data_IF_000938972765
#
_entry.id   IF_000938972765
#
_cell.length_a   1.000
_cell.length_b   1.000
_cell.length_c   1.000
_cell.angle_alpha   90.00
_cell.angle_beta   90.00
_cell.angle_gamma   90.00
#
_symmetry.space_group_name_H-M   'P 1'
#
loop_
_entity.id
_entity.type
_entity.pdbx_description
1 polymer ?
#
# COMPACT_ATOMS: atom_id res chain seq x y z
N UNK A 1 -35.85 -44.62 39.61
CA UNK A 1 -36.71 -43.39 39.04
C UNK A 1 -37.83 -43.74 38.87
N UNK A 2 -38.97 -42.56 39.92
CA UNK A 2 -40.00 -42.61 39.97
C UNK A 2 -41.25 -42.13 39.02
N UNK A 3 -42.19 -42.37 39.19
CA UNK A 3 -43.53 -42.75 38.33
C UNK A 3 -44.08 -41.32 38.40
N UNK A 4 -43.45 -40.43 39.01
CA UNK A 4 -43.90 -38.58 39.17
C UNK A 4 -43.81 -38.15 37.98
N UNK A 5 -42.87 -37.75 36.86
CA UNK A 5 -42.42 -37.06 36.19
C UNK A 5 -43.43 -37.28 34.58
N UNK A 6 -44.91 -37.24 35.04
CA UNK A 6 -45.51 -37.46 33.62
C UNK A 6 -46.88 -36.93 33.98
N UNK A 7 -46.86 -35.42 34.21
CA UNK A 7 -48.17 -34.21 34.31
C UNK A 7 -47.84 -34.02 32.89
N UNK A 8 -49.24 -33.37 32.71
CA UNK A 8 -48.95 -33.23 31.41
C UNK A 8 -48.11 -31.87 31.30
N UNK A 9 -48.43 -30.89 32.47
CA UNK A 9 -47.50 -29.40 32.42
C UNK A 9 -45.97 -29.66 32.27
N UNK A 10 -45.38 -30.56 32.68
CA UNK A 10 -44.25 -31.39 32.69
C UNK A 10 -43.86 -31.60 31.69
N UNK A 11 -44.77 -32.15 30.69
CA UNK A 11 -44.69 -32.68 29.27
C UNK A 11 -44.53 -31.82 28.14
N UNK A 12 -45.24 -30.95 28.91
CA UNK A 12 -45.86 -29.37 27.80
C UNK A 12 -44.47 -28.28 27.97
N UNK A 13 -43.91 -28.28 29.20
CA UNK A 13 -42.90 -27.63 29.43
C UNK A 13 -41.64 -27.91 29.02
N UNK A 14 -41.46 -29.40 29.35
CA UNK A 14 -39.87 -30.15 28.86
C UNK A 14 -40.17 -29.89 27.04
N UNK A 15 -41.60 -30.02 26.32
CA UNK A 15 -41.26 -29.79 24.83
C UNK A 15 -40.99 -28.14 24.46
N UNK A 16 -41.33 -27.40 25.62
CA UNK A 16 -41.24 -26.05 25.22
C UNK A 16 -39.78 -25.70 25.68
N UNK A 17 -39.33 -26.04 26.30
CA UNK A 17 -37.65 -25.94 26.60
C UNK A 17 -36.92 -26.36 25.42
N UNK A 18 -37.48 -27.82 24.89
CA UNK A 18 -36.28 -28.68 23.72
C UNK A 18 -36.90 -27.58 22.79
N UNK A 19 -37.91 -26.92 22.42
CA UNK A 19 -37.90 -26.14 21.17
C UNK A 19 -37.20 -24.77 21.18
N UNK A 20 -37.57 -24.02 22.57
CA UNK A 20 -36.74 -22.92 22.86
C UNK A 20 -35.11 -23.31 22.66
N UNK A 21 -34.68 -24.12 22.82
CA UNK A 21 -33.04 -24.77 22.29
C UNK A 21 -32.67 -24.92 21.12
N UNK A 22 -33.35 -25.39 20.20
CA UNK A 22 -33.20 -25.80 18.75
C UNK A 22 -33.37 -24.81 18.08
N UNK A 23 -34.27 -23.33 18.32
CA UNK A 23 -34.61 -22.28 17.98
C UNK A 23 -32.98 -21.22 18.26
N UNK A 24 -32.72 -21.49 19.70
CA UNK A 24 -31.70 -20.76 19.97
C UNK A 24 -30.33 -21.01 19.15
N UNK A 25 -30.30 -22.74 19.59
CA UNK A 25 -28.94 -22.88 18.32
C UNK A 25 -28.96 -22.22 16.90
N UNK A 26 -29.83 -22.61 16.29
CA UNK A 26 -30.07 -22.08 15.25
C UNK A 26 -30.06 -20.39 14.81
N UNK A 27 -30.65 -19.68 16.17
CA UNK A 27 -30.60 -18.49 16.07
C UNK A 27 -28.80 -17.86 16.26
N UNK A 28 -28.19 -18.68 17.27
CA UNK A 28 -26.73 -18.71 17.55
C UNK A 28 -25.99 -18.92 15.81
N UNK A 29 -26.21 -19.53 15.78
CA UNK A 29 -25.25 -20.20 14.34
C UNK A 29 -25.46 -18.97 13.13
N UNK A 30 -26.91 -18.18 12.87
CA UNK A 30 -27.25 -17.69 11.87
C UNK A 30 -26.29 -16.18 12.22
N UNK A 31 -26.20 -15.70 13.75
CA UNK A 31 -25.91 -14.73 13.96
C UNK A 31 -24.09 -14.83 14.43
N UNK A 32 -23.82 -16.08 14.28
CA UNK A 32 -22.01 -16.25 14.01
C UNK A 32 -21.50 -15.83 13.00
N UNK A 33 -22.64 -16.40 11.92
CA UNK A 33 -22.30 -16.61 10.48
C UNK A 33 -22.20 -15.06 10.11
N UNK A 34 -23.05 -14.05 10.07
CA UNK A 34 -23.90 -13.16 10.07
C UNK A 34 -22.69 -12.21 10.77
N UNK A 35 -21.99 -12.05 11.64
CA UNK A 35 -20.79 -11.88 12.59
C UNK A 35 -19.72 -11.86 11.84
N UNK A 36 -19.38 -13.09 11.74
CA UNK A 36 -17.86 -13.17 10.98
C UNK A 36 -18.00 -12.55 9.49
N UNK A 37 -18.68 -12.89 9.09
CA UNK A 37 -18.92 -11.96 7.69
C UNK A 37 -18.96 -10.33 7.84
N UNK A 38 -19.44 -9.75 8.74
CA UNK A 38 -19.50 -8.24 8.68
C UNK A 38 -17.80 -8.42 9.24
N UNK A 39 -17.63 -8.63 10.31
CA UNK A 39 -16.34 -8.42 10.72
C UNK A 39 -15.12 -9.02 9.59
N UNK A 40 -15.11 -9.81 8.69
CA UNK A 40 -14.15 -9.90 7.90
C UNK A 40 -14.30 -9.23 6.86
N UNK A 41 -15.43 -8.48 6.39
CA UNK A 41 -15.59 -7.49 5.40
C UNK A 41 -14.96 -6.44 5.36
N UNK A 42 -15.49 -5.99 6.77
CA UNK A 42 -14.49 -4.72 7.41
C UNK A 42 -13.56 -4.09 7.86
N UNK A 43 -12.91 -5.46 8.06
CA UNK A 43 -11.15 -5.78 7.68
C UNK A 43 -10.44 -5.37 6.44
N UNK A 44 -10.83 -6.29 5.51
CA UNK A 44 -10.58 -6.37 4.20
C UNK A 44 -11.11 -4.68 3.87
N UNK A 45 -11.72 -4.01 4.11
CA UNK A 45 -12.30 -2.56 3.57
C UNK A 45 -11.03 -2.04 4.34
N UNK A 46 -11.00 -1.76 5.64
CA UNK A 46 -9.96 -1.06 6.47
C UNK A 46 -8.61 -1.10 5.59
N UNK A 47 -8.28 -2.56 5.44
CA UNK A 47 -6.79 -3.06 4.25
C UNK A 47 -7.04 -2.12 2.78
N UNK A 48 -8.20 -2.43 2.55
CA UNK A 48 -8.03 -1.61 1.03
C UNK A 48 -7.89 0.21 1.46
N UNK A 49 -8.84 0.65 2.28
CA UNK A 49 -8.65 1.83 2.43
C UNK A 49 -7.39 2.72 2.67
N UNK A 50 -6.01 1.64 3.48
CA UNK A 50 -4.69 1.74 4.05
C UNK A 50 -3.77 1.66 2.71
N UNK A 51 -4.04 0.67 1.67
CA UNK A 51 -3.75 0.87 0.29
C UNK A 51 -4.17 2.19 -0.42
N UNK A 52 -5.46 2.58 -0.28
CA UNK A 52 -5.57 3.71 -0.65
C UNK A 52 -4.85 5.47 -0.06
N UNK A 53 -5.11 5.50 0.83
CA UNK A 53 -4.06 5.95 2.09
C UNK A 53 -3.05 5.90 1.63
N UNK A 54 -1.94 5.18 1.06
CA UNK A 54 -0.58 5.09 0.80
C UNK A 54 -0.76 5.79 -1.18
N UNK A 55 -1.52 5.51 -1.57
CA UNK A 55 -2.02 5.72 -3.20
C UNK A 55 -1.96 7.25 -2.93
N UNK A 56 -2.36 8.15 -2.25
CA UNK A 56 -3.07 9.66 -1.66
C UNK A 56 -1.86 10.01 -1.35
N UNK A 57 -0.59 9.49 -0.28
CA UNK A 57 0.29 10.24 0.34
C UNK A 57 1.46 9.70 -1.00
N UNK A 58 1.63 8.69 -1.43
CA UNK A 58 2.42 8.96 -3.29
C UNK A 58 2.09 9.53 -3.65
N UNK A 59 1.05 9.83 -4.77
CA UNK A 59 0.18 11.00 -5.43
C UNK A 59 0.89 12.37 -5.50
N UNK A 60 0.79 12.39 -3.96
CA UNK A 60 1.16 13.84 -3.06
C UNK A 60 2.31 14.18 -3.40
N UNK A 61 3.11 13.43 -3.17
CA UNK A 61 4.84 13.69 -3.41
C UNK A 61 5.15 13.95 -5.29
N UNK A 62 4.63 12.79 -6.11
CA UNK A 62 4.36 12.76 -7.31
C UNK A 62 4.37 14.30 -7.66
N UNK A 63 3.22 15.00 -7.41
CA UNK A 63 2.11 15.94 -7.51
C UNK A 63 3.51 17.45 -7.18
N UNK A 64 3.91 17.28 -6.10
CA UNK A 64 5.00 18.37 -5.71
C UNK A 64 6.19 18.73 -6.08
N UNK A 65 6.94 17.40 -6.66
CA UNK A 65 7.99 17.54 -7.30
C UNK A 65 7.59 17.82 -9.02
N UNK A 66 6.24 17.46 -9.60
CA UNK A 66 5.75 17.74 -10.68
C UNK A 66 5.85 19.42 -10.82
N UNK A 67 4.87 19.83 -9.60
CA UNK A 67 4.76 21.20 -9.32
C UNK A 67 5.97 22.13 -9.41
N UNK A 68 6.70 21.54 -8.31
CA UNK A 68 7.95 22.23 -7.94
C UNK A 68 9.04 22.47 -9.50
N UNK A 69 9.07 21.54 -10.52
CA UNK A 69 9.29 21.33 -12.07
C UNK A 69 9.17 22.53 -12.91
N UNK A 70 7.84 21.95 -13.18
CA UNK A 70 6.72 22.71 -13.72
C UNK A 70 6.51 24.60 -13.64
N UNK A 71 6.87 25.12 -12.62
CA UNK A 71 6.86 26.17 -12.23
C UNK A 71 8.43 26.95 -13.06
N UNK A 72 9.10 26.41 -12.77
CA UNK A 72 10.45 26.86 -13.05
C UNK A 72 10.56 26.40 -15.09
N UNK A 73 10.15 26.05 -15.62
CA UNK A 73 10.53 25.36 -17.08
C UNK A 73 10.43 26.65 -17.72
N UNK A 74 8.88 27.59 -17.64
CA UNK A 74 9.28 28.98 -18.21
C UNK A 74 10.54 30.24 -18.24
N UNK A 75 11.36 29.48 -17.04
CA UNK A 75 12.22 30.84 -16.32
C UNK A 75 13.08 29.89 -17.18
N UNK A 76 13.92 29.17 -17.02
CA UNK A 76 14.58 27.58 -18.36
C UNK A 76 14.47 28.37 -19.24
N UNK A 77 13.40 28.01 -20.15
CA UNK A 77 13.23 28.10 -21.24
C UNK A 77 13.32 29.99 -21.91
N UNK A 78 13.15 30.81 -20.97
CA UNK A 78 13.38 32.31 -21.26
C UNK A 78 15.08 32.88 -21.11
N UNK A 79 16.06 32.00 -20.15
CA UNK A 79 17.11 32.38 -19.94
C UNK A 79 18.22 31.45 -20.67
N UNK A 80 17.97 30.78 -21.72
CA UNK A 80 18.82 29.69 -22.59
C UNK A 80 19.84 30.59 -22.33
N UNK A 81 19.92 31.50 -23.02
CA UNK A 81 20.91 32.88 -23.45
C UNK A 81 21.66 33.04 -22.07
N UNK A 82 21.36 32.48 -20.92
CA UNK A 82 21.69 32.82 -19.98
C UNK A 82 22.87 31.90 -18.90
N UNK A 83 23.84 30.90 -19.86
CA UNK A 83 23.82 29.28 -19.35
C UNK A 83 24.69 29.60 -17.85
N UNK A 84 25.29 30.18 -16.62
CA UNK A 84 25.70 30.31 -15.65
C UNK A 84 24.18 30.63 -14.38
N UNK A 85 23.01 30.81 -15.39
CA UNK A 85 21.93 31.38 -14.58
C UNK A 85 21.36 29.50 -14.17
N UNK A 86 21.60 28.71 -14.86
CA UNK A 86 21.00 27.58 -15.01
C UNK A 86 21.09 27.22 -13.61
N UNK A 87 22.15 27.24 -13.08
CA UNK A 87 22.58 26.24 -11.63
C UNK A 87 21.91 26.71 -10.37
N UNK A 88 21.62 28.72 -10.38
CA UNK A 88 20.56 29.08 -9.62
C UNK A 88 19.14 28.53 -9.83
N UNK A 89 18.26 28.17 -11.03
CA UNK A 89 17.35 27.79 -11.16
C UNK A 89 17.17 26.22 -10.48
N UNK A 90 18.14 25.62 -11.02
CA UNK A 90 18.57 23.83 -10.31
C UNK A 90 18.41 23.98 -8.32
N UNK A 91 19.52 25.20 -7.96
CA UNK A 91 19.28 25.37 -6.77
C UNK A 91 17.91 25.26 -6.10
N UNK A 92 17.21 26.52 -6.84
CA UNK A 92 15.96 26.77 -6.37
C UNK A 92 14.85 26.14 -6.70
N UNK A 93 14.81 24.80 -7.21
CA UNK A 93 14.16 23.30 -7.32
C UNK A 93 14.08 22.23 -6.42
N UNK A 94 15.41 22.26 -6.28
CA UNK A 94 15.76 21.91 -4.98
C UNK A 94 15.44 22.13 -3.88
N UNK A 95 15.54 23.66 -3.34
CA UNK A 95 15.23 24.00 -2.60
C UNK A 95 13.85 24.28 -1.91
N UNK A 96 12.63 24.02 -2.91
CA UNK A 96 11.65 24.33 -2.88
C UNK A 96 10.71 23.21 -3.07
N UNK A 97 11.05 22.28 -3.60
CA UNK A 97 11.26 20.59 -3.71
C UNK A 97 11.40 19.85 -2.40
N UNK A 98 10.94 20.12 -1.22
CA UNK A 98 11.65 19.07 0.30
C UNK A 98 11.49 17.99 -0.12
N UNK A 99 10.99 17.28 -0.71
CA UNK A 99 11.08 15.48 -1.56
C UNK A 99 12.27 15.66 -2.71
N UNK A 100 12.93 16.32 -3.33
CA UNK A 100 13.91 16.57 -4.72
C UNK A 100 14.96 16.69 -3.33
N UNK A 101 15.78 15.67 -4.13
CA UNK A 101 16.88 15.29 -3.87
C UNK A 101 18.43 16.21 -3.97
N UNK A 102 17.87 16.30 -5.80
CA UNK A 102 18.63 16.87 -6.53
C UNK A 102 18.24 16.76 -7.55
N UNK A 103 18.78 18.21 -8.44
CA UNK A 103 17.73 18.29 -9.42
C UNK A 103 19.15 18.59 -11.19
N UNK A 104 18.58 18.22 -11.73
CA UNK A 104 20.02 18.69 -12.76
C UNK A 104 19.34 18.91 -14.36
N UNK A 105 19.96 19.80 -15.62
CA UNK A 105 19.62 19.97 -16.43
C UNK A 105 20.50 19.89 -17.69
N UNK A 106 20.38 18.39 -18.60
CA UNK A 106 21.41 18.35 -19.65
C UNK A 106 21.46 18.54 -20.58
N UNK A 107 21.65 19.49 -21.50
CA UNK A 107 21.84 19.71 -22.77
C UNK A 107 22.28 19.28 -23.96
N UNK A 108 21.48 18.94 -24.79
CA UNK A 108 22.12 18.25 -26.48
C UNK A 108 23.63 18.81 -26.46
N UNK A 109 24.55 17.76 -27.10
CA UNK A 109 25.63 18.24 -27.85
C UNK A 109 25.97 19.17 -28.08
N UNK A 110 27.33 20.25 -27.68
CA UNK A 110 27.51 21.43 -28.60
C UNK A 110 26.44 22.36 -28.37
N UNK A 111 25.41 22.47 -27.55
CA UNK A 111 24.63 23.35 -27.62
C UNK A 111 24.91 25.38 -26.96
N UNK A 112 25.95 25.02 -26.37
CA UNK A 112 26.54 25.84 -25.64
C UNK A 112 28.52 26.04 -26.19
N UNK A 113 28.67 25.18 -27.31
CA UNK A 113 29.92 25.10 -27.39
C UNK A 113 30.05 26.35 -28.05
N UNK A 114 31.52 26.89 -27.94
CA UNK A 114 32.73 26.49 -27.34
C UNK A 114 32.99 26.98 -25.69
N UNK A 115 32.22 27.62 -25.24
CA UNK A 115 31.97 28.22 -23.77
C UNK A 115 32.02 27.53 -23.05
N UNK A 116 30.76 26.85 -23.19
CA UNK A 116 30.66 25.53 -21.87
C UNK A 116 31.08 23.77 -21.97
N UNK A 117 32.05 23.53 -23.43
CA UNK A 117 32.31 22.49 -24.00
C UNK A 117 31.27 21.77 -24.47
N UNK A 118 31.23 20.61 -25.25
CA UNK A 118 30.66 19.54 -25.86
C UNK A 118 29.55 18.89 -25.03
N UNK A 119 29.52 19.23 -23.37
CA UNK A 119 28.72 18.98 -22.68
C UNK A 119 28.42 20.45 -21.85
N UNK A 120 26.62 19.82 -21.11
CA UNK A 120 26.66 21.28 -20.28
C UNK A 120 25.22 20.43 -19.35
N UNK A 121 25.55 20.58 -18.20
CA UNK A 121 24.87 19.73 -16.76
C UNK A 121 24.96 20.60 -16.01
N UNK A 122 24.39 21.64 -15.62
CA UNK A 122 24.58 22.48 -14.54
C UNK A 122 23.60 21.46 -13.82
N UNK A 123 24.21 21.08 -12.34
CA UNK A 123 23.50 20.15 -11.18
C UNK A 123 23.34 21.00 -9.95
N UNK A 124 22.19 20.86 -8.93
CA UNK A 124 22.19 21.18 -7.82
C UNK A 124 21.38 19.75 -7.04
N UNK A 125 22.15 19.58 -5.73
CA UNK A 125 21.45 18.42 -4.50
C UNK A 125 22.06 19.55 -3.26
N UNK A 126 21.15 18.30 -2.76
CA UNK A 126 21.20 18.70 -0.63
C UNK A 126 22.53 17.83 0.02
N UNK A 127 23.05 18.62 0.58
CA UNK A 127 23.97 18.48 1.11
C UNK A 127 23.69 16.84 1.95
N UNK A 128 23.83 16.13 2.02
CA UNK A 128 23.48 14.81 2.93
C UNK A 128 24.33 14.99 4.56
N UNK A 129 24.77 15.74 4.89
CA UNK A 129 25.24 16.06 5.86
C UNK A 129 24.78 17.58 6.63
N UNK A 130 24.52 17.99 6.02
CA UNK A 130 23.16 19.76 5.88
C UNK A 130 22.14 19.49 5.33
N UNK A 131 20.90 19.06 5.08
CA UNK A 131 20.09 19.06 4.38
C UNK A 131 19.72 20.39 4.01
N UNK A 132 19.71 21.81 4.50
CA UNK A 132 19.57 22.96 4.64
C UNK A 132 20.54 23.31 3.86
N UNK A 133 21.28 22.77 3.53
CA UNK A 133 22.28 23.78 2.43
C UNK A 133 22.32 22.87 1.09
N UNK A 134 22.34 23.78 -0.21
CA UNK A 134 22.35 23.18 -1.30
C UNK A 134 23.52 23.55 -2.39
N UNK A 135 24.06 22.66 -2.41
CA UNK A 135 25.54 22.64 -3.47
C UNK A 135 25.15 22.61 -5.02
N UNK A 136 25.49 23.13 -5.87
CA UNK A 136 25.92 23.53 -7.33
C UNK A 136 27.05 22.99 -8.03
N UNK A 137 27.22 22.49 -8.92
CA UNK A 137 28.46 21.98 -9.62
C UNK A 137 27.90 22.11 -11.25
N UNK A 138 28.97 22.41 -12.13
CA UNK A 138 28.72 22.14 -13.82
C UNK A 138 29.23 20.73 -13.61
N UNK A 139 28.26 19.83 -14.19
CA UNK A 139 28.57 18.04 -14.15
C UNK A 139 28.27 18.03 -16.48
N UNK A 140 29.20 17.91 -16.23
CA UNK A 140 29.31 18.54 -17.93
C UNK A 140 30.22 17.53 -19.08
N UNK A 141 31.85 17.52 -17.94
CA UNK A 141 32.78 17.33 -18.36
C UNK A 141 33.07 15.63 -18.49
N UNK A 142 33.90 15.19 -18.83
CA UNK A 142 34.34 13.66 -19.19
C UNK A 142 34.16 12.85 -18.05
N UNK A 143 33.57 13.19 -16.53
CA UNK A 143 33.16 12.31 -15.96
C UNK A 143 31.63 11.06 -15.86
N UNK A 144 31.22 11.78 -16.42
CA UNK A 144 29.58 11.54 -17.09
C UNK A 144 29.03 11.22 -18.48
N UNK A 145 28.78 10.67 -19.42
CA UNK A 145 28.33 10.63 -20.67
C UNK A 145 26.86 10.50 -20.51
N UNK A 146 26.00 11.20 -20.16
CA UNK A 146 24.97 11.40 -20.48
C UNK A 146 23.83 11.56 -21.63
N UNK A 147 25.00 11.67 -22.69
CA UNK A 147 24.53 12.15 -24.18
C UNK A 147 24.32 10.60 -24.42
N UNK A 148 24.32 9.33 -24.57
CA UNK A 148 24.28 8.04 -24.61
C UNK A 148 23.21 6.95 -23.67
N UNK A 149 23.10 8.37 -22.51
CA UNK A 149 22.10 7.40 -21.71
C UNK A 149 20.41 7.59 -21.90
N UNK A 150 20.11 5.79 -22.14
CA UNK A 150 18.69 5.60 -22.27
C UNK A 150 17.35 6.49 -21.97
N UNK A 151 17.77 7.10 -20.66
CA UNK A 151 17.06 8.21 -20.03
C UNK A 151 16.97 9.46 -20.46
N UNK A 152 18.19 10.13 -21.03
CA UNK A 152 18.67 11.23 -21.86
C UNK A 152 17.25 11.42 -23.54
N UNK A 153 17.85 9.97 -24.08
CA UNK A 153 17.45 9.77 -25.34
C UNK A 153 15.37 9.70 -24.97
N UNK A 154 15.19 8.67 -23.90
CA UNK A 154 13.24 8.85 -23.74
C UNK A 154 12.88 9.90 -23.44
N UNK A 155 13.81 11.32 -23.13
CA UNK A 155 13.16 12.75 -23.37
C UNK A 155 12.99 13.45 -24.64
N UNK A 156 14.58 13.15 -24.92
CA UNK A 156 15.25 13.88 -26.11
C UNK A 156 14.13 13.97 -27.54
N UNK A 157 14.01 12.51 -27.52
CA UNK A 157 13.74 12.10 -29.09
C UNK A 157 12.04 11.54 -29.04
N UNK A 158 11.48 11.61 -27.61
CA UNK A 158 9.76 11.31 -27.14
C UNK A 158 9.23 13.14 -27.79
N UNK A 159 10.04 13.97 -26.91
CA UNK A 159 9.37 15.26 -26.62
C UNK A 159 8.09 14.95 -25.47
N UNK A 160 8.63 14.11 -24.51
CA UNK A 160 7.73 13.97 -23.22
C UNK A 160 8.23 13.58 -21.78
N UNK A 161 7.49 14.06 -21.55
CA UNK A 161 7.34 14.03 -19.96
C UNK A 161 7.38 13.20 -19.52
N UNK A 162 8.28 12.34 -18.36
CA UNK A 162 8.21 11.06 -17.81
C UNK A 162 9.01 10.79 -16.51
N UNK A 163 8.13 9.76 -15.74
CA UNK A 163 9.40 9.02 -14.27
C UNK A 163 10.65 8.21 -15.09
N UNK A 164 11.45 8.31 -14.65
CA UNK A 164 12.26 7.48 -14.44
C UNK A 164 11.85 5.94 -13.88
N UNK A 165 12.58 4.86 -14.86
CA UNK A 165 12.17 3.83 -13.70
C UNK A 165 13.42 3.71 -12.69
N UNK A 166 13.41 3.02 -11.53
CA UNK A 166 14.05 3.69 -10.21
C UNK A 166 15.83 3.19 -10.67
N UNK A 167 16.61 3.70 -9.98
CA UNK A 167 17.94 3.39 -9.88
C UNK A 167 18.80 3.53 -8.66
N UNK A 168 19.82 3.56 -8.56
CA UNK A 168 20.77 3.27 -7.45
C UNK A 168 21.38 5.01 -7.72
N UNK A 169 21.57 5.61 -6.40
CA UNK A 169 22.77 7.00 -6.88
C UNK A 169 24.05 6.55 -6.89
N UNK A 170 24.65 7.72 -7.64
CA UNK A 170 25.85 7.53 -8.40
C UNK A 170 26.97 7.62 -7.37
N UNK A 171 26.94 8.29 -6.25
CA UNK A 171 27.49 8.36 -4.87
C UNK A 171 27.66 7.74 -4.13
N UNK A 172 26.32 6.76 -3.59
CA UNK A 172 26.64 5.98 -2.56
C UNK A 172 26.30 4.49 -2.54
N UNK A 173 25.56 4.07 -4.02
CA UNK A 173 24.99 3.20 -4.40
C UNK A 173 23.93 2.16 -3.69
N UNK A 174 23.68 3.11 -2.82
CA UNK A 174 22.77 2.51 -1.49
C UNK A 174 21.19 2.86 -1.21
N UNK A 175 21.40 4.35 -1.74
CA UNK A 175 20.39 5.45 -1.58
C UNK A 175 19.16 4.80 -3.36
N UNK A 176 18.34 4.60 -3.02
CA UNK A 176 17.51 4.27 -4.43
C UNK A 176 16.48 5.65 -4.63
N UNK A 177 16.64 5.82 -5.67
CA UNK A 177 16.24 7.29 -6.31
C UNK A 177 15.46 6.81 -7.48
N UNK A 178 14.52 7.56 -7.90
CA UNK A 178 13.47 7.98 -9.34
C UNK A 178 13.75 9.49 -9.65
N UNK A 179 13.55 9.90 -11.04
CA UNK A 179 13.60 11.45 -11.42
C UNK A 179 12.56 11.62 -12.27
N UNK A 180 11.77 12.79 -12.24
CA UNK A 180 11.11 13.14 -12.96
C UNK A 180 11.39 14.03 -14.03
N UNK A 181 11.64 13.78 -15.49
CA UNK A 181 12.02 14.32 -16.30
C UNK A 181 11.42 14.92 -17.23
N UNK A 182 11.44 16.22 -17.52
CA UNK A 182 10.93 17.06 -18.36
C UNK A 182 11.83 17.36 -19.52
N UNK A 183 11.24 17.87 -20.72
CA UNK A 183 12.12 18.15 -22.01
C UNK A 183 12.08 19.88 -22.27
N UNK A 184 12.86 20.69 -22.51
CA UNK A 184 13.01 21.88 -22.63
C UNK A 184 13.36 22.32 -23.72
N UNK A 185 12.45 23.29 -24.24
CA UNK A 185 12.44 24.26 -25.70
C UNK A 185 13.22 25.32 -25.67
N UNK A 186 13.83 24.88 -27.30
CA UNK A 186 14.44 26.52 -27.44
C UNK A 186 13.15 27.67 -28.02
N UNK A 187 12.99 28.72 -28.29
CA UNK A 187 12.10 29.76 -28.86
C UNK A 187 11.43 28.81 -30.31
N UNK A 188 11.98 27.78 -30.70
CA UNK A 188 12.15 27.29 -32.19
C UNK A 188 10.61 26.29 -32.00
N UNK A 189 10.57 25.75 -30.67
CA UNK A 189 10.08 24.50 -30.11
C UNK A 189 10.94 23.55 -30.40
N UNK A 190 12.32 23.50 -30.43
CA UNK A 190 13.13 22.46 -30.45
C UNK A 190 13.41 21.80 -28.89
N UNK A 191 13.56 20.79 -28.92
CA UNK A 191 14.10 19.64 -27.67
C UNK A 191 15.34 20.15 -27.40
N UNK A 192 16.13 21.26 -26.82
CA UNK A 192 17.43 21.49 -26.43
C UNK A 192 18.02 20.66 -25.48
N UNK A 193 17.33 20.55 -24.31
CA UNK A 193 18.02 19.23 -22.53
C UNK A 193 16.55 19.05 -22.48
N UNK A 194 17.04 17.80 -21.57
CA UNK A 194 16.58 17.26 -20.24
C UNK A 194 16.59 17.89 -18.71
N UNK A 195 15.73 17.87 -18.30
CA UNK A 195 15.77 18.40 -17.04
C UNK A 195 15.27 17.47 -16.05
N UNK A 196 15.95 16.76 -15.35
CA UNK A 196 15.70 15.83 -14.30
C UNK A 196 15.87 16.34 -12.88
N UNK A 197 14.84 15.77 -12.04
CA UNK A 197 14.72 16.31 -10.45
C UNK A 197 14.21 14.77 -10.08
N UNK A 198 15.48 14.81 -9.30
CA UNK A 198 15.72 13.35 -8.41
C UNK A 198 14.79 13.09 -7.06
N UNK A 199 14.49 12.50 -6.67
CA UNK A 199 13.60 11.74 -5.37
C UNK A 199 14.26 10.82 -5.25
N UNK A 200 14.67 10.94 -3.69
CA UNK A 200 14.61 9.36 -2.61
C UNK A 200 13.75 8.61 -3.00
N UNK A 201 13.78 7.22 -3.04
CA UNK A 201 12.07 6.72 -2.40
C UNK A 201 12.63 5.78 -1.11
N UNK A 202 13.85 6.25 -0.03
CA UNK A 202 13.97 5.52 0.82
C UNK A 202 12.75 6.28 2.12
N UNK A 203 12.90 7.27 1.98
CA UNK A 203 11.47 7.94 2.72
C UNK A 203 10.04 7.12 2.28
N UNK A 204 10.32 6.95 1.59
CA UNK A 204 8.69 6.29 0.89
C UNK A 204 8.96 4.55 1.69
N UNK A 205 9.81 3.77 1.43
CA UNK A 205 10.15 2.92 2.21
C UNK A 205 9.89 3.40 3.84
N UNK A 206 10.40 4.03 4.06
CA UNK A 206 10.38 4.66 5.83
C UNK A 206 9.22 4.64 6.21
N UNK A 207 8.22 5.18 5.19
CA UNK A 207 7.17 5.44 5.51
C UNK A 207 5.98 4.38 5.17
N UNK A 208 6.22 3.70 4.55
CA UNK A 208 5.33 2.40 4.39
C UNK A 208 5.43 1.85 5.81
N UNK A 209 7.17 1.21 6.18
CA UNK A 209 7.36 0.94 7.27
C UNK A 209 6.53 0.60 8.77
N UNK A 210 6.78 2.58 8.70
CA UNK A 210 5.86 3.56 9.63
C UNK A 210 4.59 2.75 9.67
N UNK A 211 3.79 3.13 8.95
CA UNK A 211 2.77 2.86 8.12
C UNK A 211 1.97 0.88 8.87
N UNK A 212 2.83 0.20 8.47
CA UNK A 212 2.74 -1.23 8.69
C UNK A 212 2.84 -1.59 9.84
N UNK A 213 4.02 -1.05 10.63
CA UNK A 213 4.28 -0.96 11.89
C UNK A 213 3.54 -0.86 13.27
N UNK A 214 2.62 0.66 12.84
CA UNK A 214 1.57 1.04 13.89
C UNK A 214 0.14 0.46 13.25
N UNK A 215 0.15 -0.17 12.00
CA UNK A 215 -1.15 -0.97 11.84
C UNK A 215 -0.79 -2.87 12.29
N UNK A 216 0.52 -3.17 12.72
CA UNK A 216 0.95 -4.50 13.33
C UNK A 216 0.66 -4.30 14.51
N UNK A 217 1.22 -3.26 15.53
CA UNK A 217 1.26 -2.60 16.81
C UNK A 217 -0.63 -2.62 16.95
N UNK A 218 -1.12 -2.20 16.48
CA UNK A 218 -2.34 -1.68 16.59
C UNK A 218 -3.73 -3.07 16.74
N UNK A 219 -3.23 -4.51 15.98
CA UNK A 219 -3.57 -5.98 15.94
C UNK A 219 -3.00 -6.38 17.01
N UNK A 220 -3.01 -6.06 18.47
CA UNK A 220 -2.55 -6.03 19.44
C UNK A 220 -2.78 -7.74 19.58
N UNK A 221 -4.09 -7.79 19.20
CA UNK A 221 -4.52 -9.71 19.64
C UNK A 221 -4.13 -10.33 18.65
N UNK A 222 -4.19 -10.09 17.69
CA UNK A 222 -3.42 -10.79 16.24
C UNK A 222 -2.30 -10.97 16.55
N UNK A 223 -1.31 -10.30 16.46
CA UNK A 223 0.41 -10.03 16.06
C UNK A 223 1.03 -10.97 17.31
N UNK A 224 0.12 -11.09 18.52
CA UNK A 224 0.87 -12.47 19.35
C UNK A 224 1.24 -13.61 19.15
N UNK A 225 0.01 -13.64 18.70
CA UNK A 225 -0.94 -14.90 18.51
C UNK A 225 -0.33 -15.48 16.71
N UNK A 226 -0.42 -14.52 15.80
CA UNK A 226 -0.08 -14.33 14.65
C UNK A 226 1.16 -13.61 14.24
N UNK A 227 2.57 -14.81 14.19
CA UNK A 227 3.77 -13.94 13.84
C UNK A 227 3.90 -13.63 12.21
N UNK A 228 2.75 -13.51 11.90
CA UNK A 228 2.75 -13.06 10.28
C UNK A 228 2.13 -11.50 10.98
N UNK A 229 2.87 -10.55 9.56
CA UNK A 229 2.46 -9.34 9.61
C UNK A 229 2.17 -8.58 8.06
N UNK A 230 1.30 -7.74 8.25
CA UNK A 230 0.88 -7.46 7.25
C UNK A 230 1.91 -6.13 6.31
N UNK A 231 2.25 -6.36 4.93
CA UNK A 231 3.27 -5.76 4.43
C UNK A 231 2.89 -4.57 3.38
N UNK A 232 3.67 -3.80 3.06
CA UNK A 232 3.13 -2.78 1.93
C UNK A 232 4.71 -2.50 1.26
N UNK A 233 4.17 -2.91 -0.26
CA UNK A 233 4.86 -2.63 -1.01
C UNK A 233 4.74 -1.76 -2.50
N UNK A 234 5.73 -1.14 -2.80
CA UNK A 234 5.58 0.04 -4.19
C UNK A 234 6.56 -1.19 -4.75
N UNK A 235 5.44 -1.54 -6.30
CA UNK A 235 6.07 -2.70 -7.71
C UNK A 235 6.51 -1.49 -8.87
N UNK A 236 7.02 -2.03 -9.92
CA UNK A 236 6.47 -1.28 -11.13
C UNK A 236 5.89 -2.51 -11.92
N UNK A 237 5.42 -2.11 -13.34
CA UNK A 237 4.67 -3.43 -14.02
C UNK A 237 4.99 -4.28 -13.94
N UNK A 238 6.23 -4.69 -14.43
CA UNK A 238 7.00 -5.96 -14.50
C UNK A 238 7.49 -6.61 -12.50
N UNK A 239 7.05 -6.24 -11.91
CA UNK A 239 6.84 -6.68 -10.69
C UNK A 239 8.16 -6.13 -9.76
N UNK A 240 8.98 -5.47 -10.17
CA UNK A 240 10.21 -5.24 -9.68
C UNK A 240 10.10 -4.58 -8.23
N UNK A 241 10.45 -4.56 -6.91
CA UNK A 241 10.19 -4.18 -5.77
C UNK A 241 10.98 -2.69 -6.22
N UNK A 242 9.96 -1.19 -6.00
CA UNK A 242 10.47 0.26 -5.54
C UNK A 242 11.17 0.05 -4.44
N UNK A 243 9.94 -0.70 -3.35
CA UNK A 243 10.13 -0.26 -2.40
C UNK A 243 9.64 -1.62 -1.41
N UNK A 244 10.35 -2.22 -0.29
CA UNK A 244 10.53 -3.41 0.46
C UNK A 244 10.71 -3.38 1.66
N UNK A 245 10.15 -3.96 3.02
CA UNK A 245 10.73 -3.32 4.20
C UNK A 245 12.15 -4.73 4.22
N UNK A 246 12.70 -5.67 3.48
CA UNK A 246 14.07 -5.98 3.16
C UNK A 246 14.48 -5.57 2.01
N UNK A 247 15.32 -4.12 2.40
CA UNK A 247 16.02 -3.63 1.77
C UNK A 247 16.90 -4.14 0.31
N UNK A 248 16.86 -5.21 0.90
CA UNK A 248 18.36 -6.50 -0.20
C UNK A 248 17.68 -6.65 -1.74
N UNK A 249 16.15 -6.79 -1.16
CA UNK A 249 15.27 -7.04 -2.16
C UNK A 249 14.78 -6.12 -3.67
N UNK A 250 15.12 -4.61 -3.07
CA UNK A 250 14.51 -3.23 -3.98
C UNK A 250 15.77 -3.81 -5.27
N UNK A 251 15.13 -3.24 -5.82
CA UNK A 251 15.38 -3.32 -7.66
C UNK A 251 16.58 -4.85 -7.84
N UNK A 252 15.70 -5.77 -7.53
CA UNK A 252 16.35 -6.84 -7.13
C UNK A 252 15.65 -8.28 -7.37
N UNK A 253 14.80 -7.68 -7.10
CA UNK A 253 13.71 -9.36 -6.59
C UNK A 253 12.41 -8.11 -7.37
N UNK A 254 11.73 -9.74 -7.72
CA UNK A 254 10.15 -9.32 -8.20
C UNK A 254 9.27 -9.99 -7.41
N UNK A 255 7.44 -9.16 -6.92
CA UNK A 255 6.32 -9.76 -6.45
C UNK A 255 6.16 -11.07 -6.85
N UNK A 256 6.08 -10.97 -8.51
CA UNK A 256 5.75 -12.18 -8.65
C UNK A 256 6.54 -13.65 -8.18
N UNK A 257 7.48 -13.97 -8.06
CA UNK A 257 8.35 -14.96 -7.42
C UNK A 257 7.83 -14.97 -6.34
N UNK A 258 7.33 -14.34 -5.36
CA UNK A 258 6.58 -14.48 -3.94
C UNK A 258 5.22 -15.20 -4.16
N UNK A 259 4.61 -14.63 -5.34
CA UNK A 259 3.15 -14.70 -5.57
C UNK A 259 2.93 -16.25 -6.38
N UNK A 260 1.78 -17.12 -5.09
CA UNK A 260 1.37 -17.68 -5.79
C UNK A 260 -0.20 -17.90 -6.10
N UNK A 261 -1.01 -18.41 -6.90
CA UNK A 261 -2.63 -18.67 -6.40
C UNK A 261 -2.88 -19.92 -5.49
N UNK A 262 -3.80 -19.51 -5.02
CA UNK A 262 -3.97 -20.11 -3.77
C UNK A 262 -5.24 -21.60 -4.11
N UNK A 263 -5.99 -21.59 -5.16
CA UNK A 263 -6.77 -22.47 -5.99
C UNK A 263 -5.80 -22.75 -7.21
N UNK A 264 -5.18 -23.88 -7.98
CA UNK A 264 -4.84 -24.09 -9.16
C UNK A 264 -6.00 -24.01 -10.12
N UNK A 265 -6.81 -23.91 -10.09
CA UNK A 265 -8.61 -23.94 -10.81
C UNK A 265 -8.62 -22.74 -11.47
N UNK A 266 -7.96 -21.82 -11.45
CA UNK A 266 -8.15 -20.09 -12.51
C UNK A 266 -6.62 -20.10 -12.73
N UNK A 267 -6.70 -19.73 -14.48
CA UNK A 267 -5.25 -18.78 -14.99
C UNK A 267 -5.30 -17.88 -13.59
N UNK A 268 -3.65 -17.19 -14.03
CA UNK A 268 -2.90 -16.22 -12.75
C UNK A 268 -3.18 -14.72 -12.95
N UNK A 269 -5.04 -14.74 -12.72
CA UNK A 269 -5.11 -13.08 -13.39
C UNK A 269 -4.76 -11.91 -12.65
N UNK A 270 -4.32 -12.48 -11.33
CA UNK A 270 -3.77 -11.42 -9.95
C UNK A 270 -2.31 -10.62 -11.22
N UNK A 271 -1.58 -11.66 -11.65
CA UNK A 271 -0.33 -10.96 -12.20
C UNK A 271 -0.34 -9.80 -13.39
N UNK A 272 -1.28 -10.58 -14.46
CA UNK A 272 -2.01 -9.82 -15.36
C UNK A 272 -2.34 -8.36 -15.29
N UNK A 273 -3.32 -8.88 -14.03
CA UNK A 273 -3.87 -7.37 -13.17
C UNK A 273 -3.03 -6.53 -12.79
N UNK A 274 -2.32 -6.84 -11.89
CA UNK A 274 -1.06 -6.10 -11.50
C UNK A 274 -0.42 -5.95 -12.62
N UNK A 275 0.03 -5.89 -13.18
CA UNK A 275 0.91 -5.30 -15.06
C UNK A 275 0.10 -4.67 -16.34
N UNK A 276 -1.08 -4.38 -15.96
CA UNK A 276 -2.18 -3.88 -16.16
C UNK A 276 -2.41 -2.40 -15.45
N UNK A 277 -2.16 -2.64 -14.41
CA UNK A 277 -2.83 -2.27 -13.03
C UNK A 277 -4.21 -1.46 -13.36
N UNK A 278 -4.81 -2.77 -13.51
CA UNK A 278 -6.40 -3.05 -13.32
C UNK A 278 -7.34 -2.90 -12.22
N UNK A 279 -7.48 -1.88 -11.66
CA UNK A 279 -8.77 -2.08 -10.32
C UNK A 279 -9.48 -3.06 -10.78
N UNK A 280 -9.51 -4.18 -9.42
CA UNK A 280 -10.55 -5.12 -8.92
C UNK A 280 -10.95 -5.17 -8.09
N UNK A 281 -12.32 -4.62 -8.53
CA UNK A 281 -13.63 -3.88 -6.82
C UNK A 281 -13.45 -5.73 -5.97
N UNK A 282 -13.41 -6.95 -6.77
CA UNK A 282 -13.11 -7.64 -6.10
C UNK A 282 -12.22 -8.32 -4.93
N UNK A 283 -10.57 -8.01 -5.08
CA UNK A 283 -9.81 -7.72 -4.51
C UNK A 283 -9.73 -8.61 -3.13
N UNK A 284 -11.21 -7.68 -2.09
CA UNK A 284 -11.64 -8.38 -1.00
C UNK A 284 -12.02 -9.63 -0.82
N UNK A 285 -12.20 -10.50 -1.64
CA UNK A 285 -12.37 -12.23 -1.88
C UNK A 285 -11.53 -13.07 -2.44
N UNK A 286 -10.60 -12.84 -2.83
CA UNK A 286 -9.23 -13.46 -3.68
C UNK A 286 -8.42 -14.26 -2.63
N UNK A 287 -7.65 -14.68 -2.59
CA UNK A 287 -6.75 -15.47 -2.04
C UNK A 287 -5.77 -15.77 -2.52
N UNK A 288 -4.57 -15.72 -1.94
CA UNK A 288 -3.49 -16.11 -2.75
C UNK A 288 -2.23 -16.77 -1.72
N UNK A 289 -1.09 -17.13 -2.48
CA UNK A 289 0.19 -17.77 -1.49
C UNK A 289 1.12 -16.44 -1.62
N UNK A 290 1.65 -16.11 -0.63
CA UNK A 290 2.64 -15.23 -0.77
C UNK A 290 3.87 -16.11 -0.08
N UNK A 291 5.18 -16.41 -0.88
CA UNK A 291 6.02 -17.24 0.06
C UNK A 291 5.53 -18.73 0.63
N UNK A 292 4.50 -19.12 -0.24
CA UNK A 292 3.78 -20.77 0.28
C UNK A 292 2.62 -20.08 1.79
N UNK A 293 2.26 -18.63 2.28
CA UNK A 293 1.05 -18.68 3.16
C UNK A 293 0.46 -17.97 2.36
N UNK A 294 -0.61 -18.62 2.76
CA UNK A 294 -2.35 -17.76 2.81
C UNK A 294 -2.12 -16.17 2.63
N UNK A 295 -3.06 -15.59 1.98
CA UNK A 295 -2.80 -14.03 1.70
C UNK A 295 -3.88 -13.50 0.98
N UNK A 296 -4.65 -12.49 1.87
CA UNK A 296 -4.95 -11.43 0.47
C UNK A 296 -4.12 -10.17 0.28
N UNK A 297 -4.63 -9.79 -1.35
CA UNK A 297 -3.63 -8.45 -1.91
C UNK A 297 -4.54 -7.85 -2.62
N UNK A 298 -4.41 -6.92 -1.74
CA UNK A 298 -4.81 -5.15 -2.02
C UNK A 298 -3.95 -4.52 -2.98
N UNK A 299 -4.05 -3.88 -3.97
CA UNK A 299 -3.73 -3.57 -5.18
C UNK A 299 -4.16 -2.28 -5.31
N UNK A 300 -3.52 -0.94 -5.92
CA UNK A 300 -4.14 0.28 -6.80
C UNK A 300 -2.51 0.39 -7.67
N UNK A 301 -3.36 0.97 -8.69
CA UNK A 301 -2.07 1.82 -10.14
C UNK A 301 -1.88 3.38 -9.24
N UNK A 302 -0.51 3.47 -9.35
CA UNK A 302 -0.14 4.86 -9.68
C UNK A 302 -0.32 5.89 -10.96
N UNK A 303 -1.31 6.60 -10.61
CA UNK A 303 -1.56 7.41 -12.63
C UNK A 303 0.09 7.87 -12.52
N UNK A 304 0.22 8.21 -13.67
CA UNK A 304 1.20 8.77 -14.55
C UNK A 304 2.99 8.56 -14.31
N UNK A 305 2.87 6.94 -13.78
CA UNK A 305 3.96 6.50 -13.53
C UNK A 305 3.52 4.61 -14.00
N UNK A 306 4.68 4.44 -13.87
CA UNK A 306 4.49 2.84 -14.02
C UNK A 306 4.38 1.84 -12.10
N UNK A 307 3.93 2.73 -11.55
CA UNK A 307 3.86 1.96 -10.33
C UNK A 307 2.45 1.45 -9.78
N UNK A 308 2.79 0.27 -9.17
CA UNK A 308 1.50 -0.34 -8.23
C UNK A 308 1.88 -0.40 -6.90
N UNK A 309 1.19 0.20 -6.23
CA UNK A 309 1.28 -0.59 -4.78
C UNK A 309 0.19 -1.40 -4.03
N UNK A 310 0.89 -2.29 -3.34
CA UNK A 310 0.61 -3.80 -3.56
C UNK A 310 0.67 -3.10 -1.66
N UNK A 311 -0.53 -3.91 -1.12
CA UNK A 311 -0.56 -4.64 0.55
C UNK A 311 -1.00 -6.45 0.49
N UNK A 312 -0.14 -6.34 1.19
CA UNK A 312 -0.05 -8.17 0.81
C UNK A 312 -0.34 -8.52 2.70
N UNK A 313 -1.73 -9.06 3.23
CA UNK A 313 -1.50 -9.28 4.61
C UNK A 313 -2.49 -10.55 4.85
N UNK A 314 -1.77 -11.29 5.67
CA UNK A 314 -2.23 -12.61 5.91
C UNK A 314 -3.36 -12.66 6.04
N UNK A 315 -4.44 -14.41 5.61
CA UNK A 315 -5.30 -14.20 5.72
C UNK A 315 -6.23 -14.32 6.97
N UNK A 316 -5.04 -14.75 8.40
CA UNK A 316 -4.76 -15.06 9.74
C UNK A 316 -5.63 -13.61 10.17
N UNK A 317 -4.66 -12.78 9.95
CA UNK A 317 -5.61 -11.39 9.70
C UNK A 317 -6.33 -10.68 9.88
N UNK A 318 -7.37 -11.48 9.05
CA UNK A 318 -8.83 -10.93 8.17
C UNK A 318 -10.24 -11.76 9.19
N UNK A 319 -9.48 -13.19 8.55
CA UNK A 319 -10.53 -14.32 8.80
C UNK A 319 -10.61 -14.93 10.03
N UNK A 320 -9.74 -15.28 10.64
CA UNK A 320 -9.43 -15.52 12.34
C UNK A 320 -10.23 -13.95 13.43
N UNK A 321 -10.15 -12.78 13.25
CA UNK A 321 -10.40 -11.94 13.86
C UNK A 321 -12.24 -11.99 13.67
N UNK A 322 -12.80 -12.57 12.47
CA UNK A 322 -14.22 -12.99 12.08
C UNK A 322 -14.67 -13.96 13.24
N UNK A 323 -13.45 -14.97 12.84
CA UNK A 323 -13.73 -16.17 13.96
C UNK A 323 -13.85 -15.95 15.33
N UNK A 324 -13.00 -15.21 15.83
CA UNK A 324 -13.05 -14.49 17.21
C UNK A 324 -13.81 -13.87 17.66
N UNK A 325 -14.30 -12.56 16.88
CA UNK A 325 -15.23 -12.17 17.22
C UNK A 325 -16.52 -12.67 17.24
N UNK A 326 -17.08 -13.56 16.31
CA UNK A 326 -18.33 -14.51 16.04
C UNK A 326 -18.76 -15.16 17.27
N UNK A 327 -17.18 -15.99 18.05
CA UNK A 327 -17.27 -16.55 18.82
C UNK A 327 -17.69 -16.12 20.21
N UNK A 328 -17.16 -14.99 20.61
CA UNK A 328 -17.58 -14.29 21.29
C UNK A 328 -18.74 -13.40 21.99
N UNK A 329 -19.37 -13.40 20.64
CA UNK A 329 -20.82 -13.39 20.54
C UNK A 329 -21.88 -14.58 21.05
N UNK A 330 -20.76 -15.72 20.09
CA UNK A 330 -21.89 -16.81 20.41
C UNK A 330 -21.84 -17.53 22.18
N UNK A 331 -20.61 -17.21 22.30
CA UNK A 331 -20.75 -17.99 23.71
C UNK A 331 -21.77 -16.63 24.91
N UNK A 332 -21.60 -15.16 24.46
CA UNK A 332 -22.61 -13.99 24.85
C UNK A 332 -23.92 -14.95 24.58
N UNK A 333 -24.20 -15.57 23.48
CA UNK A 333 -25.93 -15.89 23.55
C UNK A 333 -25.90 -16.63 24.32
N UNK A 334 -25.01 -17.82 24.21
CA UNK A 334 -25.54 -19.31 25.07
C UNK A 334 -25.44 -18.93 26.50
N UNK A 335 -24.91 -17.66 27.15
CA UNK A 335 -24.84 -17.45 28.63
C UNK A 335 -26.24 -17.00 28.92
N UNK A 336 -26.50 -15.87 27.89
CA UNK A 336 -28.69 -15.31 27.95
C UNK A 336 -29.40 -16.58 27.96
N UNK A 337 -29.07 -17.18 26.97
CA UNK A 337 -30.37 -18.65 26.91
C UNK A 337 -30.19 -19.19 28.02
N UNK A 338 -28.96 -19.34 29.11
CA UNK A 338 -28.99 -20.46 30.36
C UNK A 338 -29.83 -19.72 31.21
N UNK A 339 -29.38 -18.12 30.99
CA UNK A 339 -29.33 -17.61 32.11
C UNK A 339 -31.51 -17.25 32.30
N UNK A 340 -31.98 -17.11 30.55
CA UNK A 340 -33.75 -17.41 30.57
C UNK A 340 -33.58 -18.67 31.14
N UNK A 341 -33.56 -19.83 30.57
CA UNK A 341 -33.55 -21.11 30.80
C UNK A 341 -33.84 -21.23 32.44
N UNK A 342 -33.00 -21.08 33.15
CA UNK A 342 -32.84 -20.69 34.73
C UNK A 342 -33.73 -20.29 35.34
N UNK A 343 -34.14 -18.83 34.69
CA UNK A 343 -35.21 -18.21 35.22
C UNK A 343 -36.83 -18.78 35.18
N UNK A 344 -36.81 -19.24 33.78
CA UNK A 344 -38.45 -20.07 33.47
C UNK A 344 -38.18 -21.26 34.60
N UNK A 345 -37.24 -22.11 34.74
CA UNK A 345 -36.92 -22.87 35.43
C UNK A 345 -37.40 -22.79 36.80
N UNK A 346 -36.93 -21.49 37.24
CA UNK A 346 -37.47 -20.80 39.01
C UNK A 346 -38.32 -20.27 38.75
N UNK A 347 -39.23 -20.14 37.93
CA UNK A 347 -40.85 -19.26 37.91
C UNK A 347 -41.41 -21.20 37.72
N UNK A 348 -41.21 -21.38 37.07
CA UNK A 348 -42.16 -22.99 36.57
C UNK A 348 -41.94 -24.24 38.44
N UNK A 349 -41.38 -24.11 38.62
CA UNK A 349 -41.01 -24.70 40.10
C UNK A 349 -41.68 -23.74 40.82
N UNK A 350 -41.67 -22.45 41.23
CA UNK A 350 -42.39 -21.68 41.70
C UNK A 350 -44.06 -21.49 42.14
N UNK A 351 -44.66 -22.12 40.88
CA UNK A 351 -45.66 -21.70 40.59
C UNK A 351 -46.38 -23.31 41.12
N UNK A 352 -45.76 -23.81 40.73
CA UNK A 352 -46.01 -25.63 40.90
C UNK A 352 -45.94 -26.21 42.36
N UNK A 353 -45.33 -25.59 42.85
CA UNK A 353 -45.10 -25.88 44.36
C UNK A 353 -46.57 -25.96 45.64
N UNK A 354 -47.39 -24.86 45.26
CA UNK A 354 -48.59 -24.70 45.85
C UNK A 354 -49.43 -26.11 45.77
N UNK A 355 -49.23 -26.23 44.43
CA UNK A 355 -50.03 -27.51 44.05
C UNK A 355 -49.47 -29.06 43.85
N UNK A 356 -48.68 -29.02 44.84
CA UNK A 356 -48.15 -30.36 45.57
C UNK A 356 -48.62 -30.49 47.35
N UNK A 357 -49.11 -29.61 47.80
CA UNK A 357 -49.63 -29.40 49.13
C UNK A 357 -50.75 -29.77 48.97
N UNK A 358 -51.81 -29.46 48.07
CA UNK A 358 -53.27 -30.05 48.22
C UNK A 358 -53.38 -31.93 47.74
N UNK A 359 -52.70 -32.43 47.24
CA UNK A 359 -52.56 -33.80 47.34
C UNK A 359 -51.97 -34.35 48.43
#
# INVERSE_FOLDING_TARGET
MTKKDKTLAGRITRKLVVWSCLIAIVLSFVVFHIANKATRDSYSENYLNRTLITLEYTRRIISDVYVAVKNNIYYLEQDLDKPDHHKTVMARIVNNGTRIRSCGISFIKDYYYPEKGHRFCPYAWRNAKNPDVIETIDMGDEAQDYLDSEWFHAVIDTDSAHWSEPFFDGTNKTTTLTAYMEPIHDKDGNVVAALGADVSLDWLTNKLNETDSTINANAVFSSKILKQKSSSYIINHDGTFITNPDEKLIMKDKIFSHLEKYDKSEENGLIDKLQRGIIDEQQKNERYLFDGQKCYVFYTPVKYTNWVIVTVVPWQSIDMLGVINGSILLVFIIIVILLVIAIAHYYVRRETQPLHQLD
#
